data_IF_448958153993
#
_entry.id   IF_448958153993
#
_cell.length_a   1.000
_cell.length_b   1.000
_cell.length_c   1.000
_cell.angle_alpha   90.00
_cell.angle_beta   90.00
_cell.angle_gamma   90.00
#
_symmetry.space_group_name_H-M   'P 1'
#
loop_
_entity.id
_entity.type
_entity.pdbx_description
1 polymer ?
#
# COMPACT_ATOMS: atom_id res chain seq x y z
N UNK A 1 16.63 36.30 18.41
CA UNK A 1 16.54 35.55 19.49
C UNK A 1 18.19 34.45 19.09
N UNK A 2 18.75 34.58 19.88
CA UNK A 2 20.11 33.30 19.92
C UNK A 2 20.65 32.68 21.10
N UNK A 3 20.86 31.61 21.22
CA UNK A 3 22.29 30.84 22.16
C UNK A 3 23.43 30.65 21.85
N UNK A 4 24.25 30.64 22.91
CA UNK A 4 25.96 30.67 22.51
C UNK A 4 26.21 30.18 24.03
N UNK A 5 27.66 30.08 23.84
CA UNK A 5 28.48 29.86 25.30
C UNK A 5 29.38 31.29 25.00
N UNK A 6 29.14 32.16 26.28
CA UNK A 6 30.05 32.90 26.67
C UNK A 6 31.55 32.19 27.41
N UNK A 7 32.73 33.02 27.27
CA UNK A 7 33.57 32.44 27.52
C UNK A 7 34.46 33.46 28.25
N UNK A 8 34.04 33.60 29.49
CA UNK A 8 34.94 35.14 30.54
C UNK A 8 36.30 34.25 31.70
N UNK A 9 37.40 35.20 31.12
CA UNK A 9 38.32 35.16 31.29
C UNK A 9 38.84 36.11 32.52
N UNK A 10 38.93 36.05 33.74
CA UNK A 10 39.79 37.32 34.83
C UNK A 10 41.54 36.22 35.19
N UNK A 11 42.25 37.79 35.15
CA UNK A 11 43.31 37.59 35.38
C UNK A 11 43.41 38.35 36.45
N UNK A 12 43.86 37.92 37.72
CA UNK A 12 44.17 37.95 38.82
C UNK A 12 45.68 39.11 39.02
N UNK A 13 46.30 40.22 39.91
CA UNK A 13 47.51 40.56 40.19
C UNK A 13 48.72 39.89 40.35
N UNK A 14 48.37 38.44 40.96
CA UNK A 14 48.94 37.46 40.84
C UNK A 14 49.58 36.55 39.47
N UNK A 15 48.79 37.18 38.67
CA UNK A 15 49.06 36.32 37.42
C UNK A 15 48.51 34.87 36.92
N UNK A 16 48.04 34.65 37.96
CA UNK A 16 46.31 33.51 37.54
C UNK A 16 45.52 33.56 36.91
N UNK A 17 44.77 32.83 35.92
CA UNK A 17 44.04 33.36 35.38
C UNK A 17 42.85 32.27 35.88
N UNK A 18 41.50 32.78 35.75
CA UNK A 18 40.31 32.06 35.94
C UNK A 18 39.72 31.67 35.02
N UNK A 19 38.93 31.06 33.86
CA UNK A 19 38.42 30.65 32.97
C UNK A 19 36.61 29.85 32.57
N UNK A 20 35.36 31.16 32.88
CA UNK A 20 34.24 30.33 32.82
C UNK A 20 33.76 30.15 31.65
N UNK A 21 33.36 28.95 31.49
CA UNK A 21 32.32 28.89 29.95
C UNK A 21 30.81 29.00 30.57
N UNK A 22 30.28 29.84 29.99
CA UNK A 22 28.98 30.12 30.69
C UNK A 22 27.67 29.57 29.01
N UNK A 23 26.52 28.80 29.30
CA UNK A 23 25.92 28.75 28.28
C UNK A 23 24.80 29.99 28.51
N UNK A 24 24.43 30.50 27.53
CA UNK A 24 23.60 32.12 27.26
C UNK A 24 22.70 32.23 26.64
N UNK A 25 21.58 32.25 26.60
CA UNK A 25 20.29 32.78 25.93
C UNK A 25 20.17 34.26 25.66
N UNK A 26 19.67 34.70 24.33
CA UNK A 26 19.69 35.96 24.01
C UNK A 26 18.31 36.34 22.92
N UNK A 27 18.11 37.43 23.65
CA UNK A 27 16.93 38.15 23.24
C UNK A 27 17.04 39.36 23.16
N UNK A 28 16.52 39.85 21.77
CA UNK A 28 16.94 41.48 21.44
C UNK A 28 15.87 42.15 20.51
N UNK A 29 15.61 43.52 20.98
CA UNK A 29 14.85 44.46 19.86
C UNK A 29 15.47 45.18 19.80
N UNK A 30 15.60 45.89 18.52
CA UNK A 30 16.57 47.01 18.09
C UNK A 30 15.91 47.89 17.13
N UNK A 31 15.51 48.76 17.33
CA UNK A 31 15.52 50.37 16.34
C UNK A 31 15.70 51.05 15.77
N UNK A 32 15.73 50.92 14.12
CA UNK A 32 16.60 52.16 13.49
C UNK A 32 15.64 53.32 13.11
N UNK A 33 16.23 54.36 13.43
CA UNK A 33 15.75 55.75 13.16
C UNK A 33 16.90 56.60 12.39
N UNK A 34 16.43 56.87 10.95
CA UNK A 34 16.97 57.25 9.96
C UNK A 34 16.33 58.74 9.67
N UNK A 35 17.53 59.98 9.91
CA UNK A 35 17.66 61.16 10.29
C UNK A 35 18.04 62.18 9.07
N UNK A 36 18.98 61.22 8.02
CA UNK A 36 19.04 61.79 6.38
C UNK A 36 19.71 61.11 5.77
N UNK A 37 20.23 60.78 4.54
CA UNK A 37 20.52 60.10 3.12
C UNK A 37 21.94 59.15 3.98
N UNK A 38 22.35 60.28 4.51
CA UNK A 38 23.85 59.67 5.52
C UNK A 38 23.85 59.20 6.55
N UNK A 39 22.98 59.81 7.78
CA UNK A 39 23.31 59.87 8.98
C UNK A 39 21.86 58.78 9.48
N UNK A 40 22.14 57.91 10.12
CA UNK A 40 21.02 56.81 10.74
C UNK A 40 21.29 56.52 12.65
N UNK A 41 20.30 56.46 13.39
CA UNK A 41 21.07 56.15 14.45
C UNK A 41 20.30 55.01 14.78
N UNK A 42 20.71 53.50 16.06
CA UNK A 42 20.45 52.38 16.16
C UNK A 42 20.50 52.45 17.22
N UNK A 43 19.21 51.62 18.18
CA UNK A 43 19.06 51.41 19.40
C UNK A 43 18.99 49.79 19.42
N UNK A 44 19.44 48.87 20.47
CA UNK A 44 19.33 48.13 20.32
C UNK A 44 19.36 47.50 22.11
N UNK A 45 18.08 46.72 22.07
CA UNK A 45 18.29 46.26 23.93
C UNK A 45 18.85 44.93 24.13
N UNK A 46 19.15 44.18 24.02
CA UNK A 46 19.07 42.58 24.49
C UNK A 46 18.65 42.06 26.17
N UNK A 47 18.40 41.11 26.45
CA UNK A 47 17.92 40.79 27.53
C UNK A 47 18.87 39.36 27.23
N UNK A 48 19.83 39.14 28.10
CA UNK A 48 20.52 37.96 28.08
C UNK A 48 20.38 36.92 29.36
N UNK A 49 20.42 35.28 29.43
CA UNK A 49 19.97 34.72 30.45
C UNK A 49 21.10 33.56 30.10
N UNK A 50 21.47 33.66 31.58
CA UNK A 50 22.91 32.69 31.61
C UNK A 50 22.48 31.50 32.70
N UNK A 51 22.63 30.56 31.75
CA UNK A 51 21.90 29.02 32.26
C UNK A 51 22.31 28.12 33.51
N UNK A 52 23.81 28.60 33.18
CA UNK A 52 24.38 27.81 34.64
C UNK A 52 24.53 28.59 35.75
N UNK A 53 24.67 30.03 35.67
CA UNK A 53 24.73 31.04 36.88
C UNK A 53 23.36 31.63 37.34
N UNK A 54 22.20 31.15 36.99
CA UNK A 54 20.70 31.32 37.01
C UNK A 54 20.43 33.17 37.01
N UNK A 55 21.19 33.83 36.32
CA UNK A 55 21.20 35.18 36.09
C UNK A 55 20.76 35.82 35.32
N UNK A 56 20.11 37.07 34.89
CA UNK A 56 19.69 37.77 33.98
C UNK A 56 20.83 39.52 33.64
N UNK A 57 21.15 39.40 32.52
CA UNK A 57 21.75 40.46 32.47
C UNK A 57 21.34 41.58 31.06
N UNK A 58 21.21 42.57 31.43
CA UNK A 58 20.86 43.41 29.98
C UNK A 58 21.68 44.17 29.53
N UNK A 59 21.64 44.16 28.27
CA UNK A 59 22.27 45.08 27.30
C UNK A 59 21.76 46.28 26.47
N UNK A 60 22.53 47.19 26.69
CA UNK A 60 21.42 48.34 26.20
C UNK A 60 22.72 49.00 25.03
N UNK A 61 22.73 48.98 23.93
CA UNK A 61 23.30 49.11 22.75
C UNK A 61 23.09 50.49 22.04
N UNK A 62 23.83 51.65 21.81
CA UNK A 62 23.98 52.70 21.10
C UNK A 62 24.42 52.62 19.74
N UNK A 63 23.93 53.24 18.84
CA UNK A 63 25.18 53.37 17.29
C UNK A 63 24.55 54.29 16.35
N UNK A 64 25.82 55.15 15.90
CA UNK A 64 26.02 55.72 14.72
C UNK A 64 25.97 55.03 13.51
N UNK A 65 24.97 55.07 12.70
CA UNK A 65 25.76 54.52 10.93
C UNK A 65 25.77 55.48 10.02
N UNK A 66 26.75 56.34 9.51
CA UNK A 66 27.60 57.17 9.12
C UNK A 66 27.88 56.45 7.26
N UNK A 67 27.02 56.93 6.59
CA UNK A 67 27.28 56.20 5.22
C UNK A 67 28.43 57.04 4.50
N UNK A 68 29.49 56.29 4.48
CA UNK A 68 30.88 57.12 3.56
C UNK A 68 30.48 56.98 1.98
N UNK A 69 29.98 57.50 1.31
CA UNK A 69 30.41 57.68 -0.55
C UNK A 69 29.54 56.75 -0.88
N UNK A 70 28.43 56.76 -0.29
CA UNK A 70 27.22 56.37 -1.78
C UNK A 70 25.87 57.10 -1.48
N UNK A 71 25.28 57.98 -2.16
CA UNK A 71 24.03 58.22 -1.85
C UNK A 71 22.87 57.10 -1.88
N UNK A 72 22.48 56.94 -0.95
CA UNK A 72 21.38 56.16 -0.98
C UNK A 72 20.07 56.73 -1.79
N UNK A 73 20.17 55.73 -2.69
CA UNK A 73 18.62 56.06 -3.77
C UNK A 73 18.33 56.87 -3.50
N UNK A 74 17.48 57.71 -3.97
CA UNK A 74 16.37 58.63 -3.88
C UNK A 74 14.80 57.56 -3.53
N UNK A 75 14.50 57.42 -2.61
CA UNK A 75 13.23 56.68 -2.07
C UNK A 75 12.26 56.38 -3.94
N UNK A 76 12.26 55.55 -4.90
CA UNK A 76 11.82 55.67 -5.70
C UNK A 76 10.51 55.93 -5.53
N UNK A 77 9.80 57.14 -6.43
CA UNK A 77 8.32 57.68 -6.23
C UNK A 77 7.71 56.28 -5.70
N UNK A 78 6.89 56.63 -4.69
CA UNK A 78 5.46 56.00 -4.83
C UNK A 78 4.33 55.57 -5.73
N UNK A 79 4.79 54.70 -6.51
CA UNK A 79 3.98 54.84 -7.58
C UNK A 79 2.93 54.21 -6.91
N UNK A 80 1.57 54.89 -7.05
CA UNK A 80 0.56 54.43 -6.00
C UNK A 80 -0.06 53.11 -6.77
N UNK A 81 -0.34 52.00 -5.84
CA UNK A 81 -0.29 50.67 -6.70
C UNK A 81 -1.73 51.38 -7.30
N UNK A 82 -1.92 51.20 -8.99
CA UNK A 82 -2.67 50.75 -9.95
C UNK A 82 -3.30 49.69 -9.05
N UNK A 83 -5.01 50.29 -8.90
CA UNK A 83 -5.68 49.03 -8.44
C UNK A 83 -5.64 47.88 -9.27
N UNK A 84 -5.03 46.99 -8.64
CA UNK A 84 -4.71 45.56 -9.86
C UNK A 84 -6.24 44.93 -9.17
N UNK A 85 -7.07 45.29 -10.11
CA UNK A 85 -8.27 44.15 -10.10
C UNK A 85 -7.74 42.71 -9.61
N UNK A 86 -8.47 41.93 -8.78
CA UNK A 86 -7.89 40.78 -8.46
C UNK A 86 -8.12 39.87 -9.66
N UNK A 87 -6.86 39.46 -10.78
CA UNK A 87 -7.30 38.65 -11.35
C UNK A 87 -7.35 37.76 -10.79
N UNK A 88 -9.34 37.29 -11.51
CA UNK A 88 -9.52 36.31 -10.47
C UNK A 88 -9.00 34.98 -11.47
N UNK A 89 -7.90 34.18 -11.18
CA UNK A 89 -7.18 32.87 -11.72
C UNK A 89 -8.53 31.77 -11.33
N UNK A 90 -9.63 31.82 -11.97
CA UNK A 90 -10.11 30.54 -12.19
C UNK A 90 -9.31 29.65 -12.35
N UNK A 91 -8.93 28.67 -10.87
CA UNK A 91 -8.19 27.78 -11.00
C UNK A 91 -9.09 26.58 -12.08
N UNK A 92 -8.37 26.08 -12.99
CA UNK A 92 -8.44 25.22 -13.82
C UNK A 92 -8.84 23.87 -13.23
N UNK A 93 -9.38 23.04 -14.57
CA UNK A 93 -9.24 21.68 -14.16
C UNK A 93 -8.89 20.87 -15.76
N UNK A 94 -7.50 20.44 -15.52
CA UNK A 94 -6.86 20.48 -16.54
C UNK A 94 -7.52 19.01 -17.28
N UNK A 95 -7.28 18.34 -16.54
CA UNK A 95 -7.40 16.97 -17.04
C UNK A 95 -9.15 16.20 -16.74
N UNK A 96 -9.97 17.23 -16.21
CA UNK A 96 -11.07 17.21 -16.23
C UNK A 96 -11.83 16.05 -15.72
N UNK A 97 -10.79 15.89 -14.44
CA UNK A 97 -10.92 14.47 -13.15
C UNK A 97 -12.44 15.32 -12.37
N UNK A 98 -12.61 16.42 -12.52
CA UNK A 98 -13.40 16.79 -11.04
C UNK A 98 -12.67 17.62 -10.27
N UNK A 99 -11.27 17.74 -10.34
CA UNK A 99 -10.36 18.13 -9.09
C UNK A 99 -10.13 19.29 -9.88
N UNK A 100 -9.49 20.08 -9.18
CA UNK A 100 -8.87 21.59 -9.34
C UNK A 100 -7.77 21.48 -9.42
N UNK A 101 -7.09 22.06 -10.28
CA UNK A 101 -5.51 22.27 -10.84
C UNK A 101 -4.53 22.84 -8.98
N UNK A 102 -5.60 23.26 -8.78
CA UNK A 102 -4.35 23.71 -7.37
C UNK A 102 -4.19 23.08 -5.95
N UNK A 103 -5.35 21.73 -6.29
CA UNK A 103 -5.53 20.55 -4.78
C UNK A 103 -5.23 19.08 -5.59
N UNK A 104 -5.12 19.03 -7.03
CA UNK A 104 -4.95 18.12 -8.12
C UNK A 104 -3.32 17.34 -7.55
N UNK A 105 -2.79 16.34 -6.82
CA UNK A 105 -1.86 15.51 -6.49
C UNK A 105 -1.52 14.65 -8.15
N UNK A 106 -2.06 14.67 -9.07
CA UNK A 106 -2.32 13.53 -9.86
C UNK A 106 -2.88 14.02 -11.13
N UNK A 107 -1.81 15.31 -11.99
CA UNK A 107 -2.64 16.22 -12.83
C UNK A 107 -2.23 14.94 -13.94
N UNK A 108 -3.57 15.03 -14.38
CA UNK A 108 -3.20 14.10 -16.00
C UNK A 108 -3.66 12.45 -16.07
N UNK A 109 -4.82 12.56 -15.00
CA UNK A 109 -5.73 11.19 -14.77
C UNK A 109 -6.92 11.33 -15.26
N UNK A 110 -6.96 10.06 -16.86
CA UNK A 110 -8.14 9.99 -17.33
C UNK A 110 -9.56 9.98 -17.26
N UNK A 111 -10.41 10.36 -18.37
CA UNK A 111 -11.44 10.96 -18.01
C UNK A 111 -12.39 10.15 -17.29
N UNK A 112 -12.26 8.56 -17.69
CA UNK A 112 -13.00 7.86 -17.45
C UNK A 112 -12.99 6.78 -15.83
N UNK A 113 -12.12 7.11 -15.33
CA UNK A 113 -11.35 7.32 -14.11
C UNK A 113 -12.42 7.89 -12.86
N UNK A 114 -12.24 7.40 -11.84
CA UNK A 114 -13.11 7.63 -10.53
C UNK A 114 -11.93 8.28 -9.55
N UNK A 115 -11.42 9.49 -9.29
CA UNK A 115 -10.70 9.64 -8.43
C UNK A 115 -11.11 9.99 -6.97
N UNK A 116 -9.79 10.38 -6.18
CA UNK A 116 -10.19 10.60 -4.64
C UNK A 116 -10.46 12.15 -4.21
N UNK A 117 -10.36 13.05 -3.48
CA UNK A 117 -10.81 14.29 -3.00
C UNK A 117 -8.88 15.07 -3.72
N UNK A 118 -8.01 14.28 -3.68
CA UNK A 118 -6.90 14.69 -4.12
C UNK A 118 -6.64 14.14 -5.73
N UNK A 119 -7.46 14.05 -6.54
CA UNK A 119 -7.44 14.12 -7.76
C UNK A 119 -6.72 12.72 -8.58
N UNK A 120 -6.43 11.97 -7.17
CA UNK A 120 -5.72 10.74 -7.49
C UNK A 120 -6.41 9.53 -7.50
N UNK A 121 -6.38 8.46 -9.15
CA UNK A 121 -7.29 7.33 -9.37
C UNK A 121 -7.63 6.32 -7.88
N UNK A 122 -8.75 6.50 -7.47
CA UNK A 122 -9.42 5.50 -6.55
C UNK A 122 -9.10 4.05 -7.08
N UNK A 123 -8.45 3.20 -5.96
CA UNK A 123 -8.42 1.72 -6.40
C UNK A 123 -9.49 0.87 -5.51
N UNK A 124 -9.84 -0.17 -5.91
CA UNK A 124 -10.89 -0.99 -5.61
C UNK A 124 -10.55 -2.51 -5.60
N UNK A 125 -10.43 -2.83 -4.69
CA UNK A 125 -10.33 -4.26 -4.65
C UNK A 125 -11.31 -5.07 -5.39
N UNK A 126 -11.21 -5.84 -6.47
CA UNK A 126 -12.07 -6.85 -7.13
C UNK A 126 -11.95 -8.18 -6.57
N UNK A 127 -12.95 -8.76 -5.65
CA UNK A 127 -12.57 -10.39 -5.18
C UNK A 127 -13.61 -11.11 -6.93
N UNK A 128 -12.71 -11.83 -7.22
CA UNK A 128 -12.76 -12.96 -8.24
C UNK A 128 -12.75 -14.39 -7.57
N UNK A 129 -14.20 -15.00 -7.65
CA UNK A 129 -14.42 -16.54 -7.06
C UNK A 129 -14.35 -17.42 -7.91
N UNK A 130 -13.36 -18.35 -7.74
CA UNK A 130 -13.27 -19.79 -8.56
C UNK A 130 -14.10 -20.74 -7.66
N UNK A 131 -14.91 -21.44 -8.57
CA UNK A 131 -15.69 -22.69 -8.10
C UNK A 131 -15.73 -23.48 -9.84
N UNK A 132 -15.08 -24.49 -9.40
CA UNK A 132 -15.08 -26.13 -10.66
C UNK A 132 -15.58 -27.17 -10.08
N UNK A 133 -16.10 -28.08 -11.14
CA UNK A 133 -16.59 -29.02 -11.15
C UNK A 133 -15.73 -30.40 -12.10
N UNK A 134 -14.81 -31.16 -11.41
CA UNK A 134 -14.19 -32.28 -12.42
C UNK A 134 -14.97 -33.44 -12.13
N UNK A 135 -14.83 -34.10 -13.55
CA UNK A 135 -15.73 -35.87 -12.79
C UNK A 135 -14.90 -36.80 -13.58
N UNK A 136 -14.52 -38.03 -13.52
CA UNK A 136 -13.49 -38.94 -13.63
C UNK A 136 -14.05 -39.89 -13.65
N UNK A 137 -14.12 -40.35 -14.99
CA UNK A 137 -14.94 -42.16 -14.66
C UNK A 137 -14.10 -43.13 -14.78
N UNK A 138 -14.46 -43.96 -14.10
CA UNK A 138 -13.48 -45.74 -14.35
C UNK A 138 -14.00 -46.54 -14.78
N UNK A 139 -13.07 -47.80 -15.71
CA UNK A 139 -13.37 -49.02 -15.62
C UNK A 139 -13.56 -49.62 -14.71
N UNK A 140 -14.30 -50.91 -14.51
CA UNK A 140 -14.65 -52.10 -13.55
C UNK A 140 -13.17 -52.38 -12.78
N UNK A 141 -13.02 -51.82 -11.21
CA UNK A 141 -11.69 -52.48 -10.95
C UNK A 141 -10.45 -51.91 -11.27
N UNK A 142 -10.56 -50.85 -11.95
CA UNK A 142 -9.32 -49.86 -12.45
C UNK A 142 -9.25 -48.57 -11.60
N UNK A 143 -8.27 -47.85 -11.48
CA UNK A 143 -7.81 -46.73 -10.73
C UNK A 143 -6.84 -45.70 -11.94
N UNK A 144 -6.85 -46.77 -13.19
CA UNK A 144 -5.98 -45.78 -14.07
C UNK A 144 -7.29 -44.51 -14.48
N UNK A 145 -6.51 -43.71 -14.81
CA UNK A 145 -7.10 -42.27 -15.31
C UNK A 145 -7.12 -42.41 -17.13
N UNK A 146 -8.10 -42.25 -17.82
CA UNK A 146 -8.37 -42.36 -19.22
C UNK A 146 -8.07 -41.04 -19.61
N UNK A 147 -7.34 -40.88 -20.98
CA UNK A 147 -6.51 -40.23 -21.57
C UNK A 147 -7.88 -39.21 -21.71
N UNK A 148 -9.00 -39.30 -22.20
CA UNK A 148 -10.14 -38.50 -22.51
C UNK A 148 -10.30 -37.44 -21.10
N UNK A 149 -9.82 -37.67 -20.06
CA UNK A 149 -9.86 -37.04 -18.98
C UNK A 149 -8.37 -35.77 -18.58
N UNK A 150 -7.35 -36.13 -19.04
CA UNK A 150 -6.32 -35.31 -19.22
C UNK A 150 -6.63 -34.31 -19.32
N UNK A 151 -7.21 -33.53 -20.32
CA UNK A 151 -7.20 -32.47 -20.23
C UNK A 151 -8.01 -31.40 -19.80
N UNK A 152 -8.84 -32.03 -19.16
CA UNK A 152 -9.98 -31.63 -18.13
C UNK A 152 -8.96 -31.63 -16.85
N UNK A 153 -8.38 -32.32 -15.98
CA UNK A 153 -8.02 -32.88 -15.37
C UNK A 153 -6.26 -31.33 -15.46
N UNK A 154 -5.84 -30.93 -16.48
CA UNK A 154 -4.93 -29.72 -16.93
C UNK A 154 -5.61 -28.67 -16.17
N UNK A 155 -7.02 -28.66 -17.38
CA UNK A 155 -7.73 -27.30 -16.77
C UNK A 155 -7.71 -26.60 -15.80
N UNK A 156 -7.69 -27.91 -14.84
CA UNK A 156 -7.92 -27.52 -13.59
C UNK A 156 -6.79 -27.32 -12.69
N UNK A 157 -5.49 -27.65 -12.90
CA UNK A 157 -4.41 -27.74 -12.52
C UNK A 157 -4.41 -25.95 -12.76
N UNK A 158 -4.44 -25.75 -14.37
CA UNK A 158 -4.23 -24.33 -14.56
C UNK A 158 -5.08 -23.04 -14.22
N UNK A 159 -6.44 -23.78 -13.37
CA UNK A 159 -7.29 -22.44 -13.12
C UNK A 159 -6.51 -22.37 -11.72
N UNK A 160 -6.24 -23.33 -11.09
CA UNK A 160 -5.44 -23.83 -9.51
C UNK A 160 -4.29 -22.84 -9.55
N UNK A 161 -3.64 -22.98 -10.06
CA UNK A 161 -2.45 -21.55 -10.67
C UNK A 161 -3.14 -20.14 -10.17
N UNK A 162 -3.62 -20.35 -11.58
CA UNK A 162 -4.85 -18.43 -11.39
C UNK A 162 -5.39 -18.17 -10.07
N UNK A 163 -5.57 -18.98 -9.32
CA UNK A 163 -6.40 -18.71 -7.80
C UNK A 163 -5.43 -19.68 -6.95
N UNK A 164 -4.10 -18.89 -6.36
CA UNK A 164 -3.48 -19.46 -5.61
C UNK A 164 -3.56 -20.06 -4.20
N UNK A 165 -4.47 -19.22 -3.77
CA UNK A 165 -5.45 -19.50 -2.05
C UNK A 165 -6.35 -20.66 -3.22
N UNK A 166 -6.46 -21.37 -4.04
CA UNK A 166 -7.79 -22.16 -4.58
C UNK A 166 -7.03 -23.81 -3.70
N UNK A 167 -8.19 -24.12 -3.00
CA UNK A 167 -8.35 -26.14 -2.73
C UNK A 167 -9.36 -26.68 -3.56
N UNK A 168 -8.84 -27.80 -3.65
CA UNK A 168 -9.72 -28.75 -4.49
C UNK A 168 -10.00 -30.28 -3.30
N UNK A 169 -11.19 -30.58 -3.11
CA UNK A 169 -11.69 -31.73 -2.71
C UNK A 169 -11.90 -32.33 -3.39
N UNK A 170 -11.47 -33.79 -3.23
CA UNK A 170 -11.41 -34.79 -4.53
C UNK A 170 -12.55 -36.09 -3.41
N UNK A 171 -13.23 -36.42 -3.86
CA UNK A 171 -14.33 -37.77 -3.82
C UNK A 171 -14.43 -38.80 -4.84
N UNK A 172 -13.81 -39.94 -3.88
CA UNK A 172 -13.93 -41.29 -4.88
C UNK A 172 -14.70 -41.82 -4.38
N UNK A 173 -15.61 -42.85 -5.74
CA UNK A 173 -16.54 -43.49 -5.66
C UNK A 173 -16.01 -45.02 -6.00
N UNK A 174 -17.29 -45.70 -5.78
CA UNK A 174 -17.08 -47.25 -6.36
C UNK A 174 -18.57 -47.65 -6.83
N UNK A 175 -18.72 -48.45 -7.88
CA UNK A 175 -19.70 -49.24 -7.90
C UNK A 175 -19.98 -50.41 -6.97
N UNK A 176 -21.31 -51.12 -6.65
CA UNK A 176 -21.97 -51.72 -5.48
C UNK A 176 -21.40 -53.10 -6.30
N UNK A 177 -20.06 -53.70 -6.72
CA UNK A 177 -19.53 -54.45 -7.08
C UNK A 177 -18.05 -54.79 -6.55
N UNK A 178 -17.52 -56.17 -6.40
CA UNK A 178 -15.98 -56.72 -5.57
C UNK A 178 -16.30 -57.30 -4.52
N UNK A 179 -15.58 -58.39 -3.74
CA UNK A 179 -15.78 -58.75 -3.10
C UNK A 179 -15.64 -58.36 -0.78
N UNK A 180 -16.02 -57.19 -1.51
CA UNK A 180 -16.20 -56.53 -0.09
C UNK A 180 -16.46 -55.11 0.32
N UNK A 181 -17.16 -54.20 1.27
CA UNK A 181 -17.39 -53.28 1.66
C UNK A 181 -16.09 -52.59 1.31
N UNK A 182 -15.07 -52.92 2.46
CA UNK A 182 -13.59 -52.46 2.60
C UNK A 182 -12.84 -52.58 1.56
N UNK A 183 -13.36 -53.64 0.27
CA UNK A 183 -12.50 -53.39 -0.94
C UNK A 183 -12.54 -52.21 -1.56
N UNK A 184 -14.08 -52.11 -1.79
CA UNK A 184 -14.55 -50.75 -2.68
C UNK A 184 -13.80 -49.78 -1.89
N UNK A 185 -14.26 -49.30 -0.45
CA UNK A 185 -13.71 -48.60 0.81
C UNK A 185 -12.15 -48.10 0.14
N UNK A 186 -10.52 -48.73 0.02
CA UNK A 186 -10.05 -48.81 -0.82
C UNK A 186 -9.70 -48.36 -2.07
N UNK A 187 -10.55 -48.83 -3.06
CA UNK A 187 -10.88 -48.92 -4.60
C UNK A 187 -11.10 -47.26 -4.63
N UNK A 188 -11.95 -46.80 -3.99
CA UNK A 188 -12.63 -45.36 -3.88
C UNK A 188 -11.65 -44.35 -3.81
N UNK A 189 -10.67 -44.81 -2.32
CA UNK A 189 -9.55 -43.98 -2.19
C UNK A 189 -8.40 -43.94 -3.14
N UNK A 190 -7.90 -45.09 -3.78
CA UNK A 190 -6.91 -44.93 -4.64
C UNK A 190 -7.53 -44.27 -6.16
N UNK A 191 -8.59 -44.37 -6.40
CA UNK A 191 -8.98 -43.30 -7.52
C UNK A 191 -9.05 -42.28 -7.43
N UNK A 192 -9.50 -41.69 -5.97
CA UNK A 192 -9.13 -40.12 -5.64
C UNK A 192 -7.63 -39.14 -5.74
N UNK A 193 -6.60 -40.34 -5.00
CA UNK A 193 -5.44 -40.57 -5.20
C UNK A 193 -4.79 -40.63 -6.04
N UNK A 194 -4.91 -41.64 -7.05
CA UNK A 194 -4.94 -41.52 -8.86
C UNK A 194 -4.61 -39.71 -9.44
N UNK A 195 -6.32 -39.36 -9.22
CA UNK A 195 -6.42 -37.83 -9.58
C UNK A 195 -5.53 -37.04 -9.03
N UNK A 196 -5.16 -36.71 -7.76
CA UNK A 196 -4.43 -36.52 -6.96
C UNK A 196 -3.19 -35.97 -7.48
N UNK A 197 -2.55 -37.27 -7.51
CA UNK A 197 -0.95 -37.77 -7.96
C UNK A 197 -0.70 -36.92 -9.63
N UNK A 198 -1.82 -37.06 -10.06
CA UNK A 198 -2.05 -36.58 -11.75
C UNK A 198 -1.59 -35.05 -11.57
N UNK A 199 -2.50 -34.32 -10.82
CA UNK A 199 -2.64 -32.75 -10.31
C UNK A 199 -1.20 -32.38 -9.65
N UNK A 200 -0.04 -33.05 -8.83
CA UNK A 200 0.88 -32.97 -8.15
C UNK A 200 1.69 -33.80 -8.88
N UNK A 201 1.70 -34.16 -9.61
CA UNK A 201 3.28 -34.99 -10.35
C UNK A 201 3.38 -34.55 -11.90
N UNK A 202 2.04 -34.13 -12.74
CA UNK A 202 2.25 -33.58 -13.77
C UNK A 202 2.01 -32.22 -13.92
N UNK A 203 1.27 -32.00 -12.83
CA UNK A 203 0.87 -30.23 -13.45
C UNK A 203 1.29 -29.48 -12.38
N UNK A 204 2.29 -29.84 -11.48
CA UNK A 204 2.89 -29.29 -10.38
C UNK A 204 1.92 -28.28 -9.12
N UNK A 205 0.67 -28.77 -9.17
CA UNK A 205 -0.26 -28.34 -8.18
C UNK A 205 0.23 -29.04 -6.57
N UNK A 206 0.32 -28.07 -5.65
CA UNK A 206 0.78 -28.13 -4.05
C UNK A 206 -0.11 -29.38 -3.65
N UNK A 207 0.70 -30.46 -3.05
CA UNK A 207 -0.33 -31.50 -2.33
C UNK A 207 -1.13 -31.17 -1.04
N UNK A 208 -0.81 -30.00 -0.68
CA UNK A 208 -1.53 -29.67 0.56
C UNK A 208 -2.46 -28.86 0.29
N UNK A 209 -3.07 -28.75 -1.03
CA UNK A 209 -4.02 -27.77 -1.56
C UNK A 209 -5.14 -28.59 -1.77
N UNK A 210 -4.91 -30.51 -1.69
CA UNK A 210 -5.50 -30.86 -2.47
C UNK A 210 -6.05 -32.06 -1.71
N UNK A 211 -6.85 -32.18 -0.74
CA UNK A 211 -7.30 -33.39 -0.04
C UNK A 211 -8.53 -34.54 -0.76
N UNK A 212 -8.68 -35.67 -0.39
CA UNK A 212 -9.04 -36.59 -1.12
C UNK A 212 -9.70 -37.54 0.05
N UNK A 213 -10.86 -38.53 -0.53
CA UNK A 213 -11.60 -39.39 0.72
C UNK A 213 -12.40 -40.05 -0.57
N UNK A 214 -12.15 -41.48 -0.23
CA UNK A 214 -13.21 -42.45 -0.83
C UNK A 214 -14.68 -42.55 0.22
N UNK A 215 -15.65 -42.72 -0.81
CA UNK A 215 -16.71 -43.01 0.05
C UNK A 215 -16.78 -44.39 -0.25
N UNK A 216 -16.08 -45.32 -1.49
CA UNK A 216 -16.76 -46.96 -1.43
C UNK A 216 -17.83 -46.45 -2.56
N UNK A 217 -18.89 -47.53 -2.08
CA UNK A 217 -20.24 -47.49 -2.54
C UNK A 217 -21.43 -46.70 -2.31
N UNK A 218 -21.35 -46.52 -0.76
CA UNK A 218 -22.42 -45.52 0.17
C UNK A 218 -22.54 -44.52 -0.61
N UNK A 219 -21.90 -43.89 -1.74
CA UNK A 219 -22.64 -42.60 -2.17
C UNK A 219 -22.97 -42.86 -4.03
N UNK A 220 -24.00 -43.73 -4.14
CA UNK A 220 -24.50 -44.05 -5.67
C UNK A 220 -25.24 -42.86 -6.31
N UNK A 221 -24.49 -42.60 -7.04
CA UNK A 221 -25.61 -40.85 -8.13
C UNK A 221 -26.76 -42.08 -9.56
N UNK A 222 -26.49 -43.37 -9.33
CA UNK A 222 -27.16 -43.98 -10.43
C UNK A 222 -27.59 -45.37 -9.70
N UNK A 223 -28.34 -46.44 -10.43
CA UNK A 223 -28.85 -47.79 -9.86
C UNK A 223 -27.60 -48.55 -9.83
N UNK A 224 -27.34 -49.49 -9.27
CA UNK A 224 -25.89 -50.00 -9.19
C UNK A 224 -26.50 -51.39 -9.26
N UNK A 225 -27.70 -51.55 -9.86
CA UNK A 225 -28.24 -52.93 -10.53
C UNK A 225 -27.84 -53.05 -12.05
N UNK A 226 -27.67 -51.80 -12.92
CA UNK A 226 -27.77 -51.91 -14.24
C UNK A 226 -26.31 -51.97 -14.50
N UNK A 227 -25.34 -52.19 -15.87
CA UNK A 227 -24.41 -51.74 -16.39
C UNK A 227 -23.42 -50.09 -16.52
N UNK A 228 -24.99 -49.61 -16.67
CA UNK A 228 -24.77 -48.27 -16.91
C UNK A 228 -24.57 -47.83 -15.60
N UNK A 229 -25.43 -47.47 -14.45
CA UNK A 229 -25.57 -46.75 -13.53
C UNK A 229 -24.24 -47.64 -12.50
N UNK A 230 -23.65 -48.52 -12.48
CA UNK A 230 -22.76 -49.02 -12.31
C UNK A 230 -21.41 -48.68 -12.69
N UNK A 231 -21.36 -48.20 -14.25
CA UNK A 231 -20.61 -46.97 -14.95
C UNK A 231 -20.42 -45.93 -14.43
N UNK A 232 -21.68 -44.89 -14.09
CA UNK A 232 -22.03 -43.67 -12.96
C UNK A 232 -21.16 -43.59 -11.89
N UNK A 233 -21.17 -44.88 -11.20
CA UNK A 233 -20.66 -44.95 -9.65
C UNK A 233 -19.66 -45.05 -9.63
N UNK A 234 -18.45 -45.28 -10.76
CA UNK A 234 -17.57 -45.57 -10.87
C UNK A 234 -16.46 -44.16 -11.08
N UNK A 235 -16.88 -43.46 -10.57
CA UNK A 235 -16.33 -42.15 -10.53
C UNK A 235 -15.65 -41.34 -9.34
N UNK A 236 -14.38 -40.35 -9.88
CA UNK A 236 -14.04 -39.05 -8.91
C UNK A 236 -14.76 -38.15 -8.99
N UNK A 237 -15.31 -37.63 -8.14
CA UNK A 237 -16.13 -35.96 -7.97
C UNK A 237 -15.17 -35.25 -7.57
N UNK A 238 -14.57 -34.09 -8.35
CA UNK A 238 -13.73 -32.74 -7.51
C UNK A 238 -14.80 -31.82 -7.30
N UNK A 239 -14.29 -30.84 -5.97
CA UNK A 239 -14.78 -29.70 -6.00
C UNK A 239 -13.73 -28.88 -6.13
N UNK A 240 -13.49 -27.31 -7.21
CA UNK A 240 -11.84 -26.64 -6.46
C UNK A 240 -12.84 -25.08 -6.42
N UNK A 241 -12.52 -24.77 -5.15
CA UNK A 241 -12.85 -23.59 -4.77
C UNK A 241 -11.61 -22.58 -4.37
N UNK A 242 -12.38 -21.30 -4.08
CA UNK A 242 -10.55 -20.27 -4.27
C UNK A 242 -11.53 -18.94 -4.92
N UNK A 243 -10.62 -17.97 -4.24
CA UNK A 243 -10.66 -16.58 -4.96
C UNK A 243 -9.33 -15.34 -4.97
N UNK A 244 -9.34 -14.96 -5.50
CA UNK A 244 -8.50 -13.78 -6.23
C UNK A 244 -8.84 -12.56 -5.65
N UNK A 245 -7.76 -12.17 -5.20
CA UNK A 245 -8.35 -10.10 -5.06
C UNK A 245 -7.17 -9.79 -5.91
N UNK A 246 -7.58 -8.76 -6.64
CA UNK A 246 -6.64 -8.06 -7.59
C UNK A 246 -7.12 -6.62 -7.30
N UNK A 247 -6.28 -5.36 -7.26
CA UNK A 247 -6.51 -4.48 -7.38
C UNK A 247 -6.46 -3.71 -8.43
N UNK A 248 -7.37 -2.62 -8.75
CA UNK A 248 -7.56 -2.58 -10.08
C UNK A 248 -8.01 -0.80 -9.73
N UNK A 249 -7.82 -0.18 -10.55
CA UNK A 249 -8.88 1.45 -10.78
C UNK A 249 -9.49 1.55 -11.02
N UNK A 250 -10.58 2.17 -10.32
CA UNK A 250 -12.13 2.31 -10.41
C UNK A 250 -12.32 3.37 -11.72
N UNK A 251 -13.02 2.41 -12.54
CA UNK A 251 -13.71 3.41 -13.80
C UNK A 251 -15.55 4.14 -13.70
N UNK A 252 -15.25 4.95 -14.19
CA UNK A 252 -16.64 5.55 -14.50
C UNK A 252 -18.06 4.51 -14.86
N UNK A 253 -17.85 3.03 -15.83
CA UNK A 253 -18.66 2.83 -16.10
C UNK A 253 -18.33 1.17 -15.32
N UNK A 254 -17.67 0.91 -14.06
CA UNK A 254 -17.87 0.10 -13.15
C UNK A 254 -18.99 0.58 -12.01
N UNK A 255 -20.08 -0.75 -12.20
CA UNK A 255 -21.33 -0.42 -11.10
C UNK A 255 -20.34 -1.20 -10.12
N UNK A 256 -19.75 -0.12 -8.88
CA UNK A 256 -19.93 -0.54 -7.25
C UNK A 256 -21.34 -0.88 -6.65
N UNK A 257 -21.30 -2.39 -6.80
CA UNK A 257 -22.74 -3.01 -5.97
C UNK A 257 -22.24 -2.63 -4.45
#
# INVERSE_FOLDING_TARGET
IGAGQSKTSMVFDDGSKATSKDTIGNLGLGAYYRINDVLSLRGEGRAIYNFDNDWWEGLALAGLNVVLGGHLAPAAPVVEPIPVEPIIVTDGDDDQDGVLNSVDKCPGTPLNVVVDADGCPRQISVDDALRMELRVFFDNDKTVIKDQYKPEIQKVAEKMSEYPNSTASIEGHASKTGPSARYNQRLSEARANAVKSMLVNQFGVAPQRISTVGYGYDRPIADNNTAEGRAMNRRVYAIITGNKSSTTVQTKDMNVQ
#
